data_IF_733199869738
#
_entry.id   IF_733199869738
#
_cell.length_a   1.000
_cell.length_b   1.000
_cell.length_c   1.000
_cell.angle_alpha   90.00
_cell.angle_beta   90.00
_cell.angle_gamma   90.00
#
_symmetry.space_group_name_H-M   'P 1'
#
loop_
_entity.id
_entity.type
_entity.pdbx_description
1 polymer ?
#
# COMPACT_ATOMS: atom_id res chain seq x y z
N UNK A 1 -7.37 12.46 -6.15
CA UNK A 1 -5.82 13.69 -5.02
C UNK A 1 -6.33 14.76 -5.31
N UNK A 2 -6.02 15.69 -4.35
CA UNK A 2 -5.99 17.09 -3.80
C UNK A 2 -4.77 17.57 -3.22
N UNK A 3 -3.86 18.66 -3.72
CA UNK A 3 -3.14 19.02 -3.49
C UNK A 3 -2.61 20.34 -3.13
N UNK A 4 -1.67 20.87 -2.68
CA UNK A 4 -1.59 22.51 -2.16
C UNK A 4 -0.40 22.84 -2.01
N UNK A 5 -0.11 24.19 -1.96
CA UNK A 5 -0.85 25.58 -2.06
C UNK A 5 0.40 25.86 -3.31
N UNK A 6 -0.33 26.16 -4.62
CA UNK A 6 -1.32 26.64 -5.46
C UNK A 6 -2.39 25.55 -5.71
N UNK A 7 -2.18 23.99 -6.08
CA UNK A 7 -3.51 23.07 -6.00
C UNK A 7 -2.46 21.89 -6.72
N UNK A 8 -3.42 21.23 -6.62
CA UNK A 8 -3.91 20.25 -7.64
C UNK A 8 -4.66 18.82 -7.23
N UNK A 9 -6.44 18.59 -8.04
CA UNK A 9 -6.96 17.67 -8.00
C UNK A 9 -7.07 17.20 -9.12
N UNK A 10 -7.01 15.93 -8.84
CA UNK A 10 -7.01 14.65 -9.69
C UNK A 10 -7.99 13.63 -9.66
N UNK A 11 -9.22 13.51 -10.24
CA UNK A 11 -10.41 12.77 -10.17
C UNK A 11 -10.34 11.83 -11.56
N UNK A 12 -10.17 10.77 -11.71
CA UNK A 12 -10.16 10.15 -12.80
C UNK A 12 -11.89 8.87 -13.15
N UNK A 13 -12.84 9.07 -13.84
CA UNK A 13 -13.71 8.09 -13.88
C UNK A 13 -12.99 6.81 -14.33
N UNK A 14 -13.05 5.67 -13.68
CA UNK A 14 -13.00 4.45 -13.83
C UNK A 14 -13.67 4.14 -14.39
N UNK A 15 -13.85 3.05 -15.63
CA UNK A 15 -15.22 2.40 -16.06
C UNK A 15 -15.51 0.61 -14.66
N UNK A 16 -14.25 0.44 -14.03
CA UNK A 16 -13.89 0.09 -13.63
C UNK A 16 -13.03 0.02 -12.08
N UNK A 17 -13.14 -0.85 -11.42
CA UNK A 17 -11.94 -0.21 -10.02
C UNK A 17 -11.12 -0.93 -10.56
N UNK A 18 -10.43 0.13 -10.05
CA UNK A 18 -8.91 0.19 -10.73
C UNK A 18 -8.09 -0.41 -9.96
N UNK A 19 -6.88 -1.17 -10.89
CA UNK A 19 -6.18 -1.88 -10.28
C UNK A 19 -5.19 -2.02 -9.50
N UNK A 20 -4.39 -2.49 -8.24
CA UNK A 20 -3.35 -1.94 -7.81
C UNK A 20 -2.22 -1.47 -8.50
N UNK A 21 -1.96 -2.25 -9.66
CA UNK A 21 -0.92 -2.12 -10.67
C UNK A 21 -1.06 -0.63 -11.06
N UNK A 22 -1.84 -0.25 -11.34
CA UNK A 22 -2.45 1.33 -11.83
C UNK A 22 -2.49 2.62 -10.81
N UNK A 23 -2.82 2.08 -9.48
CA UNK A 23 -2.64 2.38 -8.36
C UNK A 23 -1.32 2.72 -7.83
N UNK A 24 -0.26 1.85 -8.08
CA UNK A 24 1.09 1.86 -7.96
C UNK A 24 1.98 2.29 -9.16
N UNK A 25 1.58 2.71 -10.24
CA UNK A 25 2.21 3.83 -11.45
C UNK A 25 2.11 5.31 -11.14
N UNK A 26 0.15 5.34 -10.35
CA UNK A 26 0.28 6.83 -10.53
C UNK A 26 0.78 7.20 -9.10
N UNK A 27 0.79 6.52 -7.65
CA UNK A 27 0.97 6.70 -6.29
C UNK A 27 2.42 5.77 -6.39
N UNK A 28 3.28 5.43 -6.89
CA UNK A 28 4.32 4.83 -6.18
C UNK A 28 5.17 5.48 -5.91
N UNK A 29 5.30 7.31 -6.04
CA UNK A 29 6.56 7.56 -5.16
C UNK A 29 5.71 8.52 -4.02
N UNK A 30 4.79 7.70 -3.58
CA UNK A 30 4.38 8.73 -1.89
C UNK A 30 4.08 7.61 -1.19
N UNK A 31 4.93 8.14 0.43
CA UNK A 31 5.63 7.90 1.52
C UNK A 31 3.97 6.82 2.30
N UNK A 32 2.77 7.67 1.94
CA UNK A 32 1.25 7.18 2.65
C UNK A 32 0.78 7.59 1.43
N UNK A 33 -0.37 6.55 1.08
CA UNK A 33 -1.55 6.36 0.28
C UNK A 33 -2.73 6.16 1.15
N UNK A 34 -3.92 7.33 1.77
CA UNK A 34 -4.71 7.09 2.14
C UNK A 34 -6.04 6.33 0.94
N UNK A 35 -6.78 5.64 1.39
CA UNK A 35 -7.71 4.81 0.40
C UNK A 35 -9.26 4.67 1.33
N UNK A 36 -9.96 5.30 0.57
CA UNK A 36 -11.07 5.17 1.30
C UNK A 36 -12.38 4.08 0.26
N UNK A 37 -12.66 3.25 0.74
CA UNK A 37 -13.48 2.16 0.63
C UNK A 37 -12.18 1.01 0.47
N UNK A 38 -12.49 0.33 -0.79
CA UNK A 38 -11.59 -0.93 -0.98
C UNK A 38 -11.83 -2.27 0.39
N UNK A 39 -12.96 -2.36 0.63
CA UNK A 39 -12.87 -3.67 1.90
C UNK A 39 -12.15 -4.38 1.37
N UNK A 40 -11.77 -5.36 0.31
CA UNK A 40 -11.67 -6.82 -0.30
C UNK A 40 -10.27 -6.43 -1.15
N UNK A 41 -9.56 -5.59 -0.50
CA UNK A 41 -8.46 -5.29 -0.72
C UNK A 41 -7.35 -5.50 0.01
N UNK A 42 -5.61 -6.23 -0.23
CA UNK A 42 -4.95 -6.85 1.26
C UNK A 42 -4.71 -5.73 1.64
N UNK A 43 -4.42 -3.94 1.88
CA UNK A 43 -3.83 -3.52 2.47
C UNK A 43 -4.59 -3.30 3.69
N UNK A 44 -3.91 -2.80 5.22
CA UNK A 44 -4.26 -2.81 6.23
C UNK A 44 -5.30 -1.53 6.38
N UNK A 45 -6.23 -1.39 7.28
CA UNK A 45 -7.63 -0.78 7.04
C UNK A 45 -7.56 -0.46 8.61
N UNK A 46 -8.31 0.90 8.36
CA UNK A 46 -8.48 2.07 9.73
C UNK A 46 -10.38 1.30 9.45
N UNK A 47 -10.83 1.11 10.46
CA UNK A 47 -12.39 1.27 10.14
C UNK A 47 -12.95 2.39 11.12
N UNK A 48 -13.43 3.01 10.52
CA UNK A 48 -14.50 3.83 11.01
C UNK A 48 -16.05 3.75 11.33
N UNK A 49 -16.47 3.30 12.24
CA UNK A 49 -17.68 2.65 12.91
C UNK A 49 -18.40 3.89 13.73
N UNK A 50 -20.03 3.49 13.35
CA UNK A 50 -20.54 4.21 14.49
C UNK A 50 -22.17 3.58 14.56
N UNK A 51 -22.77 3.18 15.20
CA UNK A 51 -23.51 2.39 15.85
C UNK A 51 -24.78 2.41 15.35
N UNK A 52 -25.25 4.53 14.96
CA UNK A 52 -26.39 4.94 14.60
C UNK A 52 -26.11 4.26 12.83
N UNK A 53 -25.85 3.90 12.14
CA UNK A 53 -25.83 3.66 10.70
C UNK A 53 -26.25 2.29 10.95
N UNK A 54 -26.36 1.61 11.90
CA UNK A 54 -27.37 0.27 11.95
C UNK A 54 -26.48 -0.94 11.49
N UNK A 55 -25.48 -0.42 11.11
CA UNK A 55 -24.20 -1.63 10.72
C UNK A 55 -23.53 -2.69 11.55
N UNK A 56 -23.11 -3.71 11.97
CA UNK A 56 -22.58 -3.97 12.57
C UNK A 56 -20.92 -3.75 12.33
N UNK A 57 -20.09 -3.58 13.27
CA UNK A 57 -18.50 -3.50 13.14
C UNK A 57 -18.26 -4.76 11.94
N UNK A 58 -17.00 -3.77 10.85
CA UNK A 58 -16.66 -4.77 9.91
C UNK A 58 -15.39 -5.85 10.18
N UNK A 59 -14.31 -5.53 11.36
CA UNK A 59 -13.55 -5.60 12.06
C UNK A 59 -13.62 -7.41 12.24
N UNK A 60 -14.72 -7.71 12.38
CA UNK A 60 -14.93 -9.08 12.52
C UNK A 60 -15.52 -10.04 11.01
N UNK A 61 -15.47 -9.38 10.20
CA UNK A 61 -15.40 -9.86 8.47
C UNK A 61 -14.61 -9.69 7.55
N UNK A 62 -13.98 -8.50 7.83
CA UNK A 62 -13.08 -7.99 7.05
C UNK A 62 -11.75 -7.92 7.49
N UNK A 63 -11.03 -8.82 6.05
CA UNK A 63 -9.03 -9.08 6.80
C UNK A 63 -8.50 -7.51 6.64
N UNK A 64 -7.65 -7.94 7.87
CA UNK A 64 -7.00 -6.36 7.67
C UNK A 64 -7.24 -5.10 8.45
N UNK A 65 -8.32 -5.56 9.11
CA UNK A 65 -8.59 -3.92 9.89
C UNK A 65 -7.72 -4.03 11.36
N UNK A 66 -7.04 -3.04 11.47
CA UNK A 66 -5.51 -3.22 11.98
C UNK A 66 -6.40 -2.17 13.35
N UNK A 67 -7.19 -1.02 13.66
CA UNK A 67 -8.34 -0.60 14.06
C UNK A 67 -9.38 -0.21 14.11
N UNK A 68 -10.29 0.21 15.12
CA UNK A 68 -11.37 1.46 14.91
C UNK A 68 -11.45 2.59 14.83
N UNK A 69 -11.29 3.41 14.71
CA UNK A 69 -12.11 4.89 15.14
C UNK A 69 -13.67 4.89 15.41
N UNK A 70 -14.31 5.09 16.63
CA UNK A 70 -15.64 4.73 17.10
C UNK A 70 -15.98 5.92 18.36
N UNK A 71 -17.39 6.83 18.32
CA UNK A 71 -17.88 7.19 19.52
C UNK A 71 -18.04 6.17 20.33
N UNK A 72 -18.40 4.83 19.92
CA UNK A 72 -19.19 4.07 20.41
C UNK A 72 -18.05 3.24 21.53
N UNK A 73 -19.03 2.54 22.30
CA UNK A 73 -17.87 1.53 22.93
C UNK A 73 -17.74 0.28 22.52
N UNK A 74 -17.24 -0.90 22.14
CA UNK A 74 -17.00 -1.70 21.38
C UNK A 74 -16.19 -2.93 22.26
N UNK A 75 -16.56 -4.00 22.05
CA UNK A 75 -15.59 -4.36 22.99
C UNK A 75 -14.71 -5.93 21.89
N UNK A 76 -13.98 -5.03 20.86
CA UNK A 76 -13.05 -5.67 20.26
C UNK A 76 -11.52 -5.70 20.70
N UNK A 77 -10.46 -6.75 20.09
CA UNK A 77 -9.26 -7.20 20.65
C UNK A 77 -8.48 -6.19 19.51
N UNK A 78 -8.94 -4.89 19.50
CA UNK A 78 -8.19 -3.89 17.99
C UNK A 78 -8.26 -2.80 19.20
N UNK A 79 -6.79 -2.01 18.53
CA UNK A 79 -7.02 -0.63 19.19
C UNK A 79 -8.03 0.04 18.73
N UNK A 80 -8.75 0.81 19.99
CA UNK A 80 -9.56 1.54 19.30
C UNK A 80 -9.35 3.12 19.80
N UNK A 81 -10.18 4.30 18.64
CA UNK A 81 -9.41 5.47 18.85
C UNK A 81 -10.93 6.17 18.79
N UNK A 82 -11.03 7.66 19.31
CA UNK A 82 -12.31 8.22 19.56
C UNK A 82 -11.62 9.34 18.02
N UNK A 83 -13.12 9.95 17.34
CA UNK A 83 -13.42 10.59 16.72
C UNK A 83 -12.37 11.54 16.83
N UNK A 84 -12.12 12.17 17.71
CA UNK A 84 -11.19 13.73 18.29
C UNK A 84 -10.09 13.50 18.39
N UNK A 85 -9.59 11.85 18.13
CA UNK A 85 -8.42 11.64 18.79
C UNK A 85 -7.55 11.16 17.45
N UNK A 86 -7.46 12.30 16.39
CA UNK A 86 -6.81 12.35 15.04
C UNK A 86 -5.03 11.92 15.05
N UNK A 87 -4.67 12.69 15.96
CA UNK A 87 -3.15 12.36 16.67
C UNK A 87 -2.51 11.10 16.78
N UNK A 88 -3.03 10.76 17.93
CA UNK A 88 -3.29 9.42 18.21
C UNK A 88 -3.37 8.53 17.14
N UNK A 89 -4.56 8.62 15.92
CA UNK A 89 -4.58 7.82 14.75
C UNK A 89 -3.41 8.03 14.19
N UNK A 90 -2.81 9.33 13.70
CA UNK A 90 -1.59 9.81 12.86
C UNK A 90 -0.35 9.02 13.22
N UNK A 91 0.10 9.65 14.74
CA UNK A 91 0.83 8.77 15.70
C UNK A 91 1.00 6.90 15.32
N UNK A 92 0.00 5.80 15.48
CA UNK A 92 -0.26 4.76 15.26
C UNK A 92 -0.37 4.72 13.83
N UNK A 93 -0.52 5.03 12.85
CA UNK A 93 -0.13 5.26 11.36
C UNK A 93 0.92 5.42 11.04
N UNK A 94 1.89 6.33 11.58
CA UNK A 94 3.34 6.79 11.23
C UNK A 94 4.02 5.52 11.78
N UNK A 95 3.89 4.97 13.28
CA UNK A 95 4.91 3.92 13.71
C UNK A 95 4.74 2.51 13.61
N UNK A 96 3.45 2.41 12.98
CA UNK A 96 2.88 0.76 12.58
C UNK A 96 3.62 0.88 11.08
N UNK A 97 3.18 2.03 10.24
CA UNK A 97 3.19 1.76 8.51
C UNK A 97 4.68 2.29 8.06
N UNK A 98 4.90 3.53 8.46
CA UNK A 98 6.33 3.93 8.38
C UNK A 98 7.28 3.90 8.81
N UNK A 99 7.55 3.63 9.97
CA UNK A 99 8.67 3.36 10.60
C UNK A 99 9.29 1.91 10.75
N UNK A 100 8.18 1.35 9.97
CA UNK A 100 8.56 -0.65 9.62
C UNK A 100 9.31 -0.77 8.28
N UNK A 101 9.35 0.62 7.70
CA UNK A 101 10.61 0.27 6.36
C UNK A 101 11.55 0.03 6.85
N UNK A 102 12.12 -0.32 7.76
CA UNK A 102 13.68 -1.30 7.77
C UNK A 102 13.80 -2.53 6.98
N UNK A 103 14.06 -1.95 5.88
CA UNK A 103 14.61 -2.52 4.87
C UNK A 103 14.23 -3.77 4.57
N UNK A 104 13.35 -3.37 3.33
CA UNK A 104 12.96 -4.37 2.23
C UNK A 104 13.68 -3.93 1.08
N UNK A 105 14.77 -4.57 0.93
CA UNK A 105 15.80 -4.06 -0.26
C UNK A 105 15.25 -4.73 -1.29
N UNK A 106 14.19 -5.56 -1.74
CA UNK A 106 14.03 -5.79 -2.77
C UNK A 106 12.28 -6.61 -2.74
N UNK A 107 11.28 -5.84 -3.21
CA UNK A 107 10.11 -6.55 -3.49
C UNK A 107 9.68 -7.16 -5.09
N UNK A 108 8.77 -7.95 -5.13
CA UNK A 108 8.51 -8.89 -6.23
C UNK A 108 6.89 -8.83 -6.10
N UNK A 109 6.46 -8.42 -7.35
CA UNK A 109 5.48 -8.59 -7.93
C UNK A 109 4.80 -9.48 -9.26
N UNK A 110 3.96 -10.11 -9.10
CA UNK A 110 3.54 -11.23 -9.83
C UNK A 110 2.44 -11.09 -10.22
N UNK A 111 1.64 -10.44 -11.83
CA UNK A 111 0.55 -11.07 -11.91
C UNK A 111 -0.26 -9.71 -10.99
N UNK A 112 -0.04 -9.06 -10.32
CA UNK A 112 -0.59 -7.87 -9.34
C UNK A 112 -0.54 -7.90 -8.11
N UNK A 113 0.09 -9.06 -7.65
CA UNK A 113 -0.16 -10.01 -6.31
C UNK A 113 1.23 -9.45 -5.88
N UNK A 114 1.77 -9.12 -4.61
CA UNK A 114 2.80 -9.13 -3.82
C UNK A 114 3.57 -10.65 -3.85
N UNK A 115 4.69 -11.11 -3.93
CA UNK A 115 5.33 -12.83 -4.08
C UNK A 115 6.74 -12.31 -2.47
N UNK A 116 6.41 -13.26 -1.76
CA UNK A 116 7.17 -13.20 -0.74
C UNK A 116 8.72 -14.31 -1.12
N UNK A 117 9.74 -13.73 -0.91
CA UNK A 117 11.23 -13.62 -1.58
C UNK A 117 11.69 -14.44 -0.46
N UNK A 118 11.92 -15.96 -0.65
CA UNK A 118 12.79 -16.46 0.49
C UNK A 118 14.59 -16.20 0.56
N UNK A 119 15.08 -15.89 1.51
CA UNK A 119 16.39 -15.38 1.57
C UNK A 119 17.65 -15.65 0.93
N UNK A 120 17.81 -16.87 0.24
CA UNK A 120 18.12 -16.75 -1.39
C UNK A 120 18.12 -16.37 -2.16
N UNK A 121 17.25 -16.47 -2.90
CA UNK A 121 15.99 -15.96 -4.23
C UNK A 121 16.55 -14.37 -3.74
N UNK A 122 16.46 -13.36 -2.65
CA UNK A 122 16.80 -11.83 -2.28
C UNK A 122 17.95 -11.64 -2.14
N UNK A 123 18.77 -12.75 -1.74
CA UNK A 123 20.28 -12.54 -2.05
C UNK A 123 20.26 -12.37 -3.71
N UNK A 124 20.02 -13.50 -4.26
CA UNK A 124 20.39 -13.71 -5.79
C UNK A 124 20.17 -12.23 -6.29
N UNK A 125 18.63 -11.84 -6.52
CA UNK A 125 18.02 -10.51 -7.06
C UNK A 125 19.20 -9.57 -6.67
N UNK A 126 19.59 -9.14 -5.70
CA UNK A 126 20.13 -8.12 -5.13
C UNK A 126 21.86 -7.83 -5.51
N UNK A 127 22.43 -9.02 -5.98
CA UNK A 127 24.10 -9.41 -6.58
C UNK A 127 23.73 -8.82 -7.84
N UNK A 128 22.77 -9.48 -8.72
CA UNK A 128 22.05 -9.43 -9.96
C UNK A 128 21.73 -7.84 -10.30
N UNK A 129 20.85 -7.30 -9.40
CA UNK A 129 20.14 -5.93 -9.60
C UNK A 129 21.82 -5.39 -9.64
N UNK A 130 22.50 -5.11 -8.49
CA UNK A 130 23.92 -4.06 -8.36
C UNK A 130 24.65 -4.38 -9.66
N UNK A 131 25.16 -5.83 -10.54
CA UNK A 131 25.71 -6.02 -11.19
C UNK A 131 25.26 -5.26 -12.46
N UNK A 132 23.73 -5.22 -12.83
CA UNK A 132 23.39 -4.72 -13.53
C UNK A 132 23.78 -3.09 -13.85
N UNK A 133 23.23 -2.60 -12.25
CA UNK A 133 23.38 -1.25 -12.55
C UNK A 133 24.42 -0.53 -12.43
N UNK A 134 25.87 -1.36 -12.52
CA UNK A 134 27.16 -0.89 -12.14
C UNK A 134 27.76 -1.15 -13.87
N UNK A 135 27.17 -1.92 -14.57
CA UNK A 135 27.27 -2.05 -16.03
C UNK A 135 26.66 -1.11 -17.02
N UNK A 136 25.59 0.16 -16.64
CA UNK A 136 24.31 -0.02 -17.03
C UNK A 136 24.97 2.15 -17.06
N UNK A 137 25.33 3.08 -17.82
CA UNK A 137 25.29 4.08 -17.92
C UNK A 137 23.73 4.92 -17.68
N UNK A 138 24.05 5.81 -16.69
CA UNK A 138 22.75 6.41 -16.46
C UNK A 138 22.33 6.46 -15.28
N UNK A 139 22.37 5.03 -14.68
CA UNK A 139 22.41 4.72 -13.00
C UNK A 139 23.43 5.06 -12.24
N UNK A 140 24.23 5.91 -12.59
CA UNK A 140 25.44 6.74 -11.28
C UNK A 140 24.45 6.71 -10.20
N UNK A 141 24.91 6.54 -8.95
CA UNK A 141 24.19 6.92 -7.68
C UNK A 141 22.74 6.74 -7.82
N UNK A 142 22.02 6.09 -8.24
CA UNK A 142 20.86 5.66 -8.16
C UNK A 142 20.70 5.05 -6.85
N UNK A 143 19.22 5.89 -6.19
CA UNK A 143 18.65 4.65 -4.97
C UNK A 143 17.85 3.84 -5.01
N UNK A 144 17.13 3.82 -5.82
CA UNK A 144 16.62 2.71 -5.98
C UNK A 144 15.79 3.00 -7.89
N UNK A 145 15.52 1.32 -7.99
CA UNK A 145 15.13 0.78 -9.34
C UNK A 145 13.87 -0.17 -9.51
N UNK A 146 13.00 0.39 -10.61
CA UNK A 146 11.81 -0.95 -10.85
C UNK A 146 12.31 -1.50 -12.26
N UNK A 147 12.20 -2.71 -12.07
CA UNK A 147 12.76 -3.33 -13.66
C UNK A 147 11.06 -3.64 -13.65
N UNK A 148 10.63 -3.78 -14.86
CA UNK A 148 9.27 -4.67 -15.36
C UNK A 148 9.22 -5.14 -16.10
N UNK A 149 9.08 -6.69 -16.00
CA UNK A 149 9.18 -7.62 -17.46
C UNK A 149 7.67 -7.89 -17.86
N UNK A 150 7.46 -7.72 -19.11
CA UNK A 150 6.26 -8.56 -19.36
C UNK A 150 6.33 -10.05 -20.30
N UNK A 151 5.70 -10.22 -20.22
CA UNK A 151 5.76 -11.82 -21.09
C UNK A 151 5.08 -11.49 -22.62
N UNK A 152 5.60 -11.24 -23.52
CA UNK A 152 5.31 -11.40 -25.03
C UNK A 152 4.10 -12.68 -25.17
N UNK A 153 3.35 -12.72 -25.74
CA UNK A 153 2.44 -14.15 -26.13
C UNK A 153 2.96 -13.74 -27.75
N UNK A 154 3.82 -14.91 -28.05
CA UNK A 154 3.83 -14.99 -29.80
C UNK A 154 2.51 -15.85 -29.77
N UNK A 155 2.14 -15.50 -31.31
CA UNK A 155 0.74 -15.92 -31.58
C UNK A 155 0.39 -17.00 -32.11
N UNK A 156 1.31 -18.03 -31.70
CA UNK A 156 1.31 -19.57 -31.53
C UNK A 156 0.72 -20.00 -30.44
N UNK A 157 -0.46 -19.68 -29.59
CA UNK A 157 -1.36 -20.95 -28.70
C UNK A 157 -2.64 -20.30 -28.89
#
# INVERSE_FOLDING_TARGET
MLLTPKGFSYVEDAPEETSLNKLRAIFGGADLVLVEGMKEGPFPKLEVYREELGKPPLAERVKGVIAIVTPDSLSVDLPLFRPDEEEKVVDFISERLIRNEKEKEIEMIADGKIVTLNPFVRGLLHRLIQAILLSLKGTEGVQEVTLYWRKVKDGKD
#
